data_IF_658725208192
#
_entry.id   IF_658725208192
#
_cell.length_a   1.000
_cell.length_b   1.000
_cell.length_c   1.000
_cell.angle_alpha   90.00
_cell.angle_beta   90.00
_cell.angle_gamma   90.00
#
_symmetry.space_group_name_H-M   'P 1'
#
loop_
_entity.id
_entity.type
_entity.pdbx_description
1 polymer ?
#
# COMPACT_ATOMS: atom_id res chain seq x y z
N UNK A 1 -32.98 12.54 -32.44
CA UNK A 1 -31.88 13.10 -32.15
C UNK A 1 -31.38 12.77 -31.09
N UNK A 2 -31.12 11.82 -30.78
CA UNK A 2 -30.49 11.06 -29.55
C UNK A 2 -29.37 11.69 -28.45
N UNK A 3 -29.71 11.92 -27.19
CA UNK A 3 -28.50 12.47 -25.96
C UNK A 3 -27.80 11.19 -25.79
N UNK A 4 -26.64 10.69 -26.20
CA UNK A 4 -25.64 10.11 -25.65
C UNK A 4 -25.31 10.73 -24.43
N UNK A 5 -25.82 10.17 -23.12
CA UNK A 5 -25.64 9.93 -22.18
C UNK A 5 -23.77 9.68 -22.03
N UNK A 6 -23.14 10.78 -21.88
CA UNK A 6 -21.29 10.92 -21.61
C UNK A 6 -21.34 9.83 -20.22
N UNK A 7 -20.39 8.78 -20.53
CA UNK A 7 -20.08 7.76 -19.01
C UNK A 7 -20.50 8.45 -17.91
N UNK A 8 -20.69 7.71 -16.71
CA UNK A 8 -20.53 7.57 -15.39
C UNK A 8 -18.73 7.81 -15.10
N UNK A 9 -18.08 8.77 -14.56
CA UNK A 9 -17.02 8.67 -14.01
C UNK A 9 -17.58 7.82 -12.31
N UNK A 10 -16.74 6.66 -12.68
CA UNK A 10 -16.59 5.64 -11.61
C UNK A 10 -16.17 6.77 -10.08
N UNK A 11 -17.01 7.18 -9.45
CA UNK A 11 -16.82 7.97 -8.26
C UNK A 11 -15.65 6.86 -7.54
N UNK A 12 -14.55 7.51 -6.71
CA UNK A 12 -14.02 6.95 -5.74
C UNK A 12 -14.81 5.94 -4.80
N UNK A 13 -14.62 4.60 -4.13
CA UNK A 13 -15.47 4.32 -3.39
C UNK A 13 -15.69 4.90 -1.85
N UNK A 14 -16.76 4.91 -1.11
CA UNK A 14 -16.15 5.95 0.01
C UNK A 14 -15.46 5.11 1.27
N UNK A 15 -15.83 3.78 1.32
CA UNK A 15 -14.46 3.12 1.98
C UNK A 15 -13.83 1.79 1.48
N UNK A 16 -13.09 1.24 1.35
CA UNK A 16 -12.29 0.41 1.20
C UNK A 16 -11.12 0.03 1.83
N UNK A 17 -10.43 -1.16 1.89
CA UNK A 17 -9.85 -1.75 2.09
C UNK A 17 -7.59 -1.55 1.24
N UNK A 18 -7.40 -0.50 1.87
CA UNK A 18 -6.17 0.11 0.82
C UNK A 18 -5.32 -0.51 1.00
N UNK A 19 -4.80 -1.70 0.18
CA UNK A 19 -3.58 -2.20 -0.19
C UNK A 19 -2.03 -1.32 0.07
N UNK A 20 -1.66 -2.05 1.44
CA UNK A 20 -0.53 -1.47 1.68
C UNK A 20 0.90 -2.17 1.07
N UNK A 21 0.69 -3.53 1.64
CA UNK A 21 1.98 -4.32 1.07
C UNK A 21 1.30 -5.35 0.31
N UNK A 22 2.04 -6.00 -0.53
CA UNK A 22 1.89 -7.34 -0.90
C UNK A 22 3.15 -8.07 -0.82
N UNK A 23 2.89 -9.02 0.12
CA UNK A 23 4.28 -10.00 0.32
C UNK A 23 4.80 -11.16 -0.36
N UNK A 24 5.92 -11.18 -1.03
CA UNK A 24 6.39 -11.90 -2.13
C UNK A 24 6.09 -13.50 -1.81
N UNK A 25 6.21 -14.12 -3.09
CA UNK A 25 5.76 -15.71 -2.92
C UNK A 25 4.15 -16.06 -2.04
N UNK A 26 3.44 -15.16 -1.24
CA UNK A 26 1.77 -15.42 -1.12
C UNK A 26 1.21 -15.41 -2.40
N UNK A 27 -0.01 -15.89 -2.04
CA UNK A 27 -1.13 -16.36 -2.70
C UNK A 27 -1.15 -14.60 -3.57
N UNK A 28 -1.21 -13.46 -3.06
CA UNK A 28 -1.42 -12.22 -3.32
C UNK A 28 -0.28 -12.13 -4.40
N UNK A 29 1.10 -12.04 -4.22
CA UNK A 29 2.09 -11.76 -5.37
C UNK A 29 1.92 -12.73 -6.73
N UNK A 30 0.74 -13.42 -6.84
CA UNK A 30 0.83 -14.33 -7.87
C UNK A 30 -0.42 -13.31 -8.81
N UNK A 31 -1.17 -12.25 -8.16
CA UNK A 31 -2.26 -11.59 -8.73
C UNK A 31 -1.70 -10.32 -9.62
N UNK A 32 -2.53 -9.70 -10.25
CA UNK A 32 -2.42 -8.36 -10.87
C UNK A 32 -2.37 -7.43 -9.61
N UNK A 33 -2.88 -7.53 -8.47
CA UNK A 33 -2.88 -6.57 -7.21
C UNK A 33 -1.45 -5.72 -6.99
N UNK A 34 -1.67 -4.23 -7.67
CA UNK A 34 -0.91 -3.38 -6.99
C UNK A 34 -0.63 -2.59 -5.56
N UNK A 35 0.02 -2.91 -4.79
CA UNK A 35 0.26 -2.34 -3.48
C UNK A 35 0.23 -0.73 -3.87
N UNK A 36 -0.50 -0.08 -3.11
CA UNK A 36 -0.64 1.21 -2.82
C UNK A 36 -1.61 2.26 -3.46
N UNK A 37 -1.52 1.04 -4.74
CA UNK A 37 -2.88 1.35 -6.08
C UNK A 37 -4.22 1.44 -5.96
N UNK A 38 -4.04 -0.35 -5.36
CA UNK A 38 -5.52 -1.06 -5.16
C UNK A 38 -5.72 -1.12 -3.86
N UNK A 39 -7.40 -0.78 -3.61
CA UNK A 39 -8.32 -1.03 -2.75
C UNK A 39 -9.21 -2.26 -2.83
N UNK A 40 -9.55 -2.99 -2.14
CA UNK A 40 -10.32 -4.01 -2.08
C UNK A 40 -11.57 -3.64 -1.45
N UNK A 41 -12.60 -3.66 -2.62
CA UNK A 41 -13.94 -2.89 -2.32
C UNK A 41 -14.84 -4.23 -2.13
N UNK A 42 -14.15 -5.50 -1.70
CA UNK A 42 -15.48 -6.55 -1.76
C UNK A 42 -14.72 -7.73 -2.55
N UNK A 43 -16.01 -8.52 -3.41
CA UNK A 43 -15.67 -10.20 -3.57
C UNK A 43 -16.74 -10.52 -4.47
N UNK A 44 -16.78 -10.80 -5.60
CA UNK A 44 -17.78 -11.40 -6.66
C UNK A 44 -18.07 -12.42 -6.10
N UNK A 45 -19.46 -13.15 -5.43
CA UNK A 45 -19.85 -13.91 -4.90
C UNK A 45 -21.92 -13.27 -4.70
N UNK A 46 -22.61 -14.10 -4.97
CA UNK A 46 -23.83 -14.74 -5.29
C UNK A 46 -24.65 -13.71 -4.32
N UNK A 47 -24.78 -12.68 -5.54
CA UNK A 47 -26.06 -11.68 -5.68
C UNK A 47 -26.55 -10.32 -4.63
N UNK A 48 -26.41 -10.79 -3.59
CA UNK A 48 -26.95 -10.70 -2.54
C UNK A 48 -26.19 -9.22 -1.79
N UNK A 49 -25.06 -9.15 -2.04
CA UNK A 49 -24.12 -8.19 -1.15
C UNK A 49 -23.77 -7.34 -2.05
N UNK A 50 -25.06 -6.50 -2.59
CA UNK A 50 -24.94 -5.40 -3.35
C UNK A 50 -24.29 -4.00 -1.95
N UNK A 51 -23.84 -4.42 -0.58
CA UNK A 51 -23.21 -3.20 -0.18
C UNK A 51 -22.07 -2.28 -0.03
N UNK A 52 -21.59 -1.58 -0.46
CA UNK A 52 -20.81 -0.18 -0.26
C UNK A 52 -19.86 -0.18 0.56
N UNK A 53 -19.84 -1.04 1.17
CA UNK A 53 -18.63 -0.96 3.02
C UNK A 53 -18.25 -2.48 2.98
N UNK A 54 -16.85 -2.25 2.80
CA UNK A 54 -16.22 -3.52 3.37
C UNK A 54 -16.51 -3.94 4.26
N UNK A 55 -17.08 -4.56 5.37
CA UNK A 55 -16.99 -5.27 6.81
C UNK A 55 -15.32 -6.25 6.17
N UNK A 56 -14.01 -6.08 7.58
CA UNK A 56 -13.08 -6.81 7.12
C UNK A 56 -13.40 -7.85 8.04
N UNK A 57 -14.63 -8.12 9.22
CA UNK A 57 -14.56 -9.08 9.56
C UNK A 57 -15.26 -10.40 8.34
N UNK A 58 -16.08 -9.80 7.79
CA UNK A 58 -17.14 -10.70 6.55
C UNK A 58 -16.08 -10.89 5.82
N UNK A 59 -14.88 -10.34 4.98
CA UNK A 59 -13.82 -10.51 4.65
C UNK A 59 -13.59 -11.57 4.65
N UNK A 60 -12.80 -11.42 6.39
CA UNK A 60 -11.47 -12.34 6.90
C UNK A 60 -12.75 -13.87 6.37
N UNK A 61 -13.92 -14.25 6.94
CA UNK A 61 -14.79 -14.92 7.11
C UNK A 61 -14.82 -15.95 5.51
N UNK A 62 -15.16 -14.92 4.36
CA UNK A 62 -15.11 -15.57 3.27
C UNK A 62 -14.08 -16.08 2.57
N UNK A 63 -12.69 -15.41 2.81
CA UNK A 63 -11.32 -15.70 2.78
C UNK A 63 -11.39 -17.00 3.28
N UNK A 64 -11.07 -17.22 4.64
CA UNK A 64 -11.06 -18.34 5.32
C UNK A 64 -12.13 -19.32 4.65
N UNK A 65 -13.09 -18.92 4.35
CA UNK A 65 -14.64 -20.25 3.54
C UNK A 65 -13.67 -20.57 2.12
N UNK A 66 -12.55 -19.87 1.45
CA UNK A 66 -12.40 -19.68 0.16
C UNK A 66 -10.83 -20.43 0.09
N UNK A 67 -10.53 -21.33 1.27
CA UNK A 67 -9.21 -21.76 1.65
C UNK A 67 -9.23 -22.79 0.37
N UNK A 68 -7.65 -22.78 -0.22
CA UNK A 68 -7.55 -23.88 -1.61
C UNK A 68 -8.92 -23.81 -2.73
N UNK A 69 -9.22 -22.77 -2.63
CA UNK A 69 -10.56 -22.13 -3.90
C UNK A 69 -10.00 -21.12 -4.30
N UNK A 70 -10.50 -20.70 -5.56
CA UNK A 70 -10.82 -19.47 -6.13
C UNK A 70 -11.86 -18.26 -5.59
N UNK A 71 -11.12 -17.22 -5.36
CA UNK A 71 -12.00 -16.00 -4.56
C UNK A 71 -11.68 -15.10 -5.46
N UNK A 72 -13.07 -14.42 -6.34
CA UNK A 72 -12.70 -12.98 -7.05
C UNK A 72 -13.18 -11.90 -5.78
N UNK A 73 -11.99 -11.35 -5.83
CA UNK A 73 -12.07 -9.92 -5.09
C UNK A 73 -12.13 -9.01 -6.37
N UNK A 74 -13.21 -7.99 -5.48
CA UNK A 74 -13.33 -6.72 -6.18
C UNK A 74 -12.63 -5.93 -6.06
N UNK A 75 -11.87 -5.30 -6.80
CA UNK A 75 -10.45 -4.34 -6.54
C UNK A 75 -10.44 -2.62 -7.39
N UNK A 76 -10.77 -2.08 -6.89
CA UNK A 76 -10.70 -0.63 -7.08
C UNK A 76 -9.24 0.09 -7.48
N UNK A 77 -9.20 0.42 -8.44
CA UNK A 77 -7.22 1.28 -8.27
C UNK A 77 -7.49 2.86 -8.42
N UNK A 78 -6.81 3.21 -8.05
CA UNK A 78 -6.63 4.80 -7.87
C UNK A 78 -5.86 5.56 -9.43
N UNK A 79 -5.29 4.92 -10.14
CA UNK A 79 -4.81 5.02 -11.14
C UNK A 79 -5.61 5.30 -12.50
N UNK A 80 -6.03 4.21 -12.73
CA UNK A 80 -7.58 3.72 -13.96
C UNK A 80 -8.89 4.60 -13.26
N UNK A 81 -9.08 4.46 -12.08
CA UNK A 81 -10.47 4.82 -11.27
C UNK A 81 -11.25 3.64 -12.14
N UNK A 82 -10.83 2.51 -11.69
CA UNK A 82 -11.56 1.58 -12.31
C UNK A 82 -11.94 -0.07 -11.38
N UNK A 83 -12.98 -0.26 -11.13
CA UNK A 83 -13.16 -2.05 -10.12
C UNK A 83 -13.19 -3.15 -11.56
N UNK A 84 -12.11 -3.91 -10.97
CA UNK A 84 -11.73 -5.17 -11.84
C UNK A 84 -11.66 -6.26 -10.80
N UNK A 85 -12.30 -7.65 -11.55
CA UNK A 85 -11.94 -8.56 -10.63
C UNK A 85 -11.00 -9.24 -10.77
N UNK A 86 -10.37 -9.61 -9.72
CA UNK A 86 -9.13 -10.04 -9.02
C UNK A 86 -9.35 -11.80 -8.96
N UNK A 87 -9.08 -12.74 -9.48
CA UNK A 87 -8.86 -14.14 -9.31
C UNK A 87 -8.18 -14.08 -8.36
N UNK A 88 -8.01 -15.10 -6.78
CA UNK A 88 -6.80 -15.03 -6.29
C UNK A 88 -7.28 -16.93 -5.66
N UNK A 89 -6.28 -17.52 -4.80
CA UNK A 89 -6.37 -18.90 -4.33
C UNK A 89 -5.64 -18.85 -3.04
N UNK A 90 -6.58 -18.82 -1.80
CA UNK A 90 -6.28 -18.34 -0.54
C UNK A 90 -5.43 -19.87 -0.28
N UNK A 91 -4.26 -19.48 0.83
CA UNK A 91 -3.86 -20.50 1.30
C UNK A 91 -2.77 -20.41 2.51
N UNK A 92 -2.44 -21.05 3.35
CA UNK A 92 -1.68 -21.10 4.22
C UNK A 92 -0.51 -21.73 3.94
N UNK A 93 -0.01 -22.48 2.86
CA UNK A 93 0.87 -23.31 2.75
C UNK A 93 2.03 -22.34 2.60
N UNK A 94 1.99 -21.02 2.36
CA UNK A 94 3.18 -19.91 2.19
C UNK A 94 3.65 -19.59 3.37
N UNK A 95 2.87 -19.66 4.34
CA UNK A 95 2.78 -19.06 5.86
C UNK A 95 3.32 -19.69 6.89
N UNK A 96 3.38 -20.73 6.55
CA UNK A 96 3.44 -22.10 7.51
C UNK A 96 4.83 -22.21 8.39
N UNK A 97 5.78 -21.47 7.31
CA UNK A 97 6.91 -21.70 8.27
C UNK A 97 7.44 -20.32 9.00
N UNK A 98 6.98 -18.73 8.68
CA UNK A 98 6.88 -18.01 9.04
C UNK A 98 6.41 -17.13 9.97
N UNK A 99 5.39 -17.85 10.64
CA UNK A 99 4.49 -16.92 11.71
C UNK A 99 5.39 -17.03 12.92
N UNK A 100 5.25 -16.09 13.82
CA UNK A 100 5.61 -16.16 15.13
C UNK A 100 4.63 -17.14 15.83
N UNK A 101 5.14 -18.15 17.02
CA UNK A 101 4.48 -18.97 17.61
C UNK A 101 3.19 -18.79 17.91
N UNK A 102 2.23 -17.50 18.11
CA UNK A 102 1.30 -17.29 18.26
C UNK A 102 0.03 -16.98 17.53
N UNK A 103 0.26 -16.64 16.46
CA UNK A 103 -0.22 -15.67 14.71
C UNK A 103 -0.90 -16.17 13.86
N UNK A 104 -1.56 -16.75 13.31
CA UNK A 104 -2.71 -17.63 12.53
C UNK A 104 -1.96 -17.18 11.17
N UNK A 105 -1.61 -18.45 10.28
CA UNK A 105 -0.75 -18.47 9.07
C UNK A 105 -1.50 -17.57 7.83
N UNK A 106 -1.28 -16.66 7.37
CA UNK A 106 -1.82 -15.50 6.24
C UNK A 106 -2.64 -15.95 5.30
N UNK A 107 -3.17 -15.78 4.98
CA UNK A 107 -3.98 -16.75 3.55
C UNK A 107 -3.75 -15.81 2.25
N UNK A 108 -3.88 -14.42 2.44
CA UNK A 108 -3.40 -13.81 1.07
C UNK A 108 -2.05 -13.14 1.30
N UNK A 109 -1.33 -12.79 2.19
CA UNK A 109 -0.19 -12.20 2.34
C UNK A 109 -0.71 -10.70 1.45
N UNK A 110 -1.51 -10.33 1.62
CA UNK A 110 -2.11 -8.75 2.01
C UNK A 110 -1.56 -7.88 3.40
N UNK A 111 -1.31 -7.04 3.16
CA UNK A 111 -1.24 -5.86 4.34
C UNK A 111 -2.31 -4.76 4.33
N UNK A 112 -3.36 -4.42 4.52
CA UNK A 112 -4.58 -3.91 4.27
C UNK A 112 -4.81 -2.80 5.63
N UNK A 113 -5.33 -1.59 5.34
CA UNK A 113 -6.02 -0.76 6.05
C UNK A 113 -7.54 -0.21 5.45
N UNK A 114 -8.38 0.02 6.56
CA UNK A 114 -9.29 0.58 5.88
C UNK A 114 -9.23 2.19 5.55
N UNK A 115 -9.59 2.62 4.94
CA UNK A 115 -9.34 4.26 4.24
C UNK A 115 -10.39 4.49 3.90
N UNK A 116 -10.38 6.02 3.34
CA UNK A 116 -11.23 5.71 2.07
C UNK A 116 -10.39 6.77 1.21
N UNK A 117 -10.55 5.86 -0.15
CA UNK A 117 -9.95 6.07 -1.38
C UNK A 117 -9.16 7.38 -1.84
N UNK A 118 -10.44 8.44 -1.31
CA UNK A 118 -9.99 9.82 -1.95
C UNK A 118 -8.63 10.37 -1.61
N UNK A 119 -8.83 10.39 0.59
CA UNK A 119 -8.11 10.66 1.15
C UNK A 119 -6.25 10.01 1.19
N UNK A 120 -6.33 8.60 0.31
CA UNK A 120 -5.13 7.78 0.53
C UNK A 120 -4.44 8.08 0.01
N UNK A 121 -3.96 9.46 -1.17
CA UNK A 121 -3.02 10.02 -1.84
C UNK A 121 -2.53 11.41 -0.83
N UNK A 122 -2.82 11.81 0.40
CA UNK A 122 -3.11 13.11 1.26
C UNK A 122 -1.38 12.97 1.59
N UNK A 123 -1.20 11.39 2.08
CA UNK A 123 -0.20 11.33 3.24
C UNK A 123 1.02 10.52 2.47
N UNK A 124 1.47 11.65 1.63
CA UNK A 124 2.55 11.11 0.75
C UNK A 124 3.67 12.00 0.49
N UNK A 125 4.74 11.65 0.28
CA UNK A 125 6.00 12.98 0.27
C UNK A 125 6.79 12.61 -0.66
N UNK A 126 6.80 13.82 -1.47
CA UNK A 126 7.52 13.55 -2.59
C UNK A 126 9.15 13.69 -1.91
N UNK A 127 9.73 12.82 -2.92
CA UNK A 127 11.15 13.12 -2.80
C UNK A 127 11.66 14.10 -3.92
N UNK A 128 12.21 15.80 -3.46
CA UNK A 128 12.37 16.37 -4.12
C UNK A 128 14.16 16.59 -4.46
N UNK A 129 14.67 17.23 -4.02
CA UNK A 129 16.16 17.28 -4.27
C UNK A 129 16.97 16.45 -2.96
N UNK A 130 17.78 15.67 -3.61
CA UNK A 130 18.54 15.05 -2.31
C UNK A 130 20.28 15.46 -2.59
N UNK A 131 20.81 15.49 -1.70
CA UNK A 131 22.18 15.99 -1.73
C UNK A 131 23.03 15.24 -1.56
N UNK A 132 24.66 14.97 -2.18
CA UNK A 132 24.99 14.19 -2.19
C UNK A 132 26.06 13.49 -1.07
N UNK A 133 26.32 12.64 -0.35
CA UNK A 133 26.92 12.35 0.68
C UNK A 133 26.13 12.26 1.67
N UNK A 134 24.56 12.12 1.04
CA UNK A 134 23.32 12.43 2.65
C UNK A 134 23.00 10.70 2.44
N UNK A 135 22.34 10.73 3.92
CA UNK A 135 21.68 9.67 4.22
C UNK A 135 20.49 9.65 3.35
N UNK A 136 19.69 10.25 2.51
CA UNK A 136 18.61 9.98 1.39
C UNK A 136 19.36 9.37 -0.03
N UNK A 137 20.68 10.11 -0.36
CA UNK A 137 21.33 9.59 -1.32
C UNK A 137 22.18 7.87 -1.23
N UNK A 138 22.24 7.85 0.11
CA UNK A 138 23.14 6.29 0.65
C UNK A 138 21.59 5.45 0.49
N UNK A 139 20.72 5.63 0.54
CA UNK A 139 19.53 4.80 0.56
C UNK A 139 19.12 4.82 -0.51
N UNK A 140 19.73 5.52 -1.53
CA UNK A 140 18.92 4.98 -2.90
C UNK A 140 17.86 5.80 -3.09
N UNK A 141 17.71 6.97 -2.33
CA UNK A 141 16.38 7.82 -3.09
C UNK A 141 16.39 8.63 -4.32
N UNK A 142 15.58 8.51 -5.10
CA UNK A 142 15.45 9.15 -6.58
C UNK A 142 14.76 10.42 -6.49
N UNK A 143 15.46 11.42 -6.55
CA UNK A 143 15.11 12.78 -6.84
C UNK A 143 13.89 13.28 -7.79
N UNK A 144 12.82 13.62 -7.26
CA UNK A 144 11.61 13.94 -8.65
C UNK A 144 10.64 12.58 -8.58
N UNK A 145 11.59 11.48 -9.04
CA UNK A 145 11.40 10.09 -9.12
C UNK A 145 10.42 8.98 -8.13
N UNK A 146 11.11 9.42 -6.58
CA UNK A 146 10.16 8.82 -5.78
C UNK A 146 9.36 9.53 -4.80
N UNK A 147 8.60 8.70 -4.43
CA UNK A 147 7.14 9.29 -3.48
C UNK A 147 7.08 8.43 -1.91
N UNK A 148 7.35 8.81 -0.82
CA UNK A 148 7.14 8.30 0.22
C UNK A 148 6.29 8.01 0.86
N UNK A 149 5.43 6.34 0.60
CA UNK A 149 3.97 5.98 1.37
C UNK A 149 3.52 5.96 2.13
N UNK A 150 4.58 5.27 2.96
CA UNK A 150 4.53 4.72 4.29
C UNK A 150 5.49 4.30 5.03
N UNK A 151 5.71 3.61 5.87
CA UNK A 151 6.95 3.03 6.99
C UNK A 151 5.86 1.54 7.43
N UNK A 152 7.08 0.92 8.28
CA UNK A 152 6.47 -0.41 8.46
C UNK A 152 5.98 -0.67 9.84
N UNK A 153 6.01 0.36 10.63
CA UNK A 153 5.92 0.80 12.18
C UNK A 153 4.36 1.62 12.38
N UNK A 154 3.63 1.77 11.18
CA UNK A 154 2.51 2.04 11.56
C UNK A 154 1.68 3.26 10.33
N UNK A 155 0.91 4.22 10.51
CA UNK A 155 -0.36 4.79 9.74
C UNK A 155 0.54 5.56 9.82
N UNK A 156 0.84 7.01 8.85
CA UNK A 156 1.33 8.74 8.93
C UNK A 156 0.25 9.17 8.16
N UNK A 157 -0.79 9.89 8.68
CA UNK A 157 -2.10 10.57 8.68
C UNK A 157 -2.27 11.85 8.89
N UNK A 158 -0.87 12.50 9.22
CA UNK A 158 -0.83 14.12 9.40
C UNK A 158 0.71 13.95 8.15
N UNK A 159 0.48 15.53 7.98
CA UNK A 159 1.92 15.80 7.27
C UNK A 159 3.63 15.76 8.04
N UNK A 160 3.38 16.25 8.87
CA UNK A 160 4.34 16.34 10.25
C UNK A 160 4.73 15.27 10.76
N UNK A 161 3.82 13.90 10.84
CA UNK A 161 3.76 12.56 10.90
C UNK A 161 5.13 12.23 10.63
N UNK A 162 5.72 12.06 9.19
CA UNK A 162 6.83 11.87 8.92
C UNK A 162 8.45 11.87 9.49
N UNK A 163 7.95 13.43 9.54
CA UNK A 163 9.31 14.31 9.72
C UNK A 163 9.49 13.83 11.15
N UNK A 164 8.38 14.05 12.59
CA UNK A 164 8.63 13.12 13.66
C UNK A 164 9.21 11.82 13.54
N UNK A 165 8.69 10.95 13.03
CA UNK A 165 9.17 9.16 12.51
C UNK A 165 11.01 9.80 12.29
N UNK A 166 10.99 10.64 11.72
CA UNK A 166 12.76 11.14 11.11
C UNK A 166 13.55 11.26 12.34
N UNK A 167 13.02 11.95 13.11
CA UNK A 167 13.71 12.23 14.28
C UNK A 167 13.68 11.20 15.47
N UNK A 168 12.26 10.45 15.62
CA UNK A 168 12.52 9.23 16.36
C UNK A 168 13.10 8.34 16.00
N UNK A 169 14.16 8.38 14.92
CA UNK A 169 14.80 7.07 14.25
C UNK A 169 16.27 7.68 13.97
N UNK A 170 17.02 9.41 14.96
CA UNK A 170 18.07 9.86 14.60
C UNK A 170 18.96 8.37 14.83
N UNK A 171 20.10 7.80 14.11
CA UNK A 171 21.47 6.83 14.35
C UNK A 171 20.44 5.97 14.18
N UNK A 172 19.10 5.67 13.48
CA UNK A 172 18.60 3.80 13.39
C UNK A 172 17.99 3.62 12.38
N UNK A 173 18.01 2.24 11.81
CA UNK A 173 17.24 1.98 10.79
C UNK A 173 15.38 2.59 10.72
N UNK A 174 15.69 3.15 9.57
CA UNK A 174 14.22 3.59 9.33
C UNK A 174 13.36 2.98 7.68
N UNK A 175 12.93 2.12 7.94
CA UNK A 175 12.14 1.54 6.79
C UNK A 175 10.77 1.74 6.41
N UNK A 176 10.93 2.72 5.38
CA UNK A 176 9.98 3.27 4.53
C UNK A 176 9.58 2.61 3.10
N UNK A 177 8.73 2.41 2.82
CA UNK A 177 7.63 2.17 1.36
C UNK A 177 8.05 3.24 0.52
N UNK A 178 8.49 3.23 -0.49
CA UNK A 178 9.00 3.92 -1.73
C UNK A 178 8.34 3.56 -2.87
N UNK A 179 7.47 4.39 -3.65
CA UNK A 179 7.02 4.43 -5.06
C UNK A 179 8.30 5.06 -5.70
N UNK A 180 8.15 4.43 -7.04
CA UNK A 180 9.03 5.12 -7.67
C UNK A 180 7.97 5.50 -9.34
N UNK A 181 8.02 6.40 -9.26
CA UNK A 181 6.84 6.77 -10.58
C UNK A 181 7.45 6.40 -12.10
N UNK A 182 9.03 6.33 -11.97
CA UNK A 182 9.41 6.03 -12.96
C UNK A 182 10.00 4.60 -13.29
N UNK A 183 9.41 3.29 -12.58
CA UNK A 183 9.34 2.42 -12.70
C UNK A 183 7.82 2.09 -12.15
N UNK A 184 6.94 2.27 -12.02
CA UNK A 184 5.34 2.24 -11.83
C UNK A 184 5.67 1.11 -10.57
N UNK A 185 6.39 1.23 -9.87
CA UNK A 185 6.67 0.18 -8.68
C UNK A 185 7.09 0.46 -7.19
N UNK A 186 7.08 -0.26 -6.33
CA UNK A 186 6.85 0.19 -4.89
C UNK A 186 8.10 -1.00 -4.12
N UNK A 187 8.82 0.27 -3.61
CA UNK A 187 10.15 -0.68 -2.95
C UNK A 187 10.09 -0.37 -1.72
N UNK A 188 10.70 -1.35 -0.29
CA UNK A 188 11.23 -1.18 0.37
C UNK A 188 12.61 -0.17 0.76
N UNK A 189 12.82 1.18 1.24
CA UNK A 189 14.13 1.53 1.26
C UNK A 189 14.41 1.93 2.90
N UNK A 190 15.41 1.67 3.44
CA UNK A 190 16.19 1.66 4.84
C UNK A 190 17.22 2.58 4.59
N UNK A 191 16.18 3.99 5.24
CA UNK A 191 17.11 5.36 5.70
C UNK A 191 17.49 5.19 6.81
N UNK A 192 18.80 5.95 7.28
CA UNK A 192 19.83 5.93 8.52
C UNK A 192 19.62 7.22 8.75
N UNK A 193 18.50 8.14 9.31
CA UNK A 193 18.58 9.41 9.81
C UNK A 193 19.67 10.08 10.65
N UNK A 194 20.93 10.83 10.33
CA UNK A 194 21.75 11.55 11.31
C UNK A 194 22.40 12.76 11.09
N UNK A 195 22.89 13.07 12.06
CA UNK A 195 23.38 14.69 12.29
C UNK A 195 24.66 14.62 11.48
N UNK A 196 25.24 14.01 11.18
CA UNK A 196 26.48 13.93 11.48
C UNK A 196 27.32 14.13 9.93
N UNK A 197 26.50 13.79 8.79
CA UNK A 197 26.95 13.36 7.17
C UNK A 197 27.54 14.74 6.73
N UNK A 198 27.55 15.93 7.68
CA UNK A 198 27.86 17.22 7.23
C UNK A 198 27.30 18.14 6.09
N UNK A 199 25.72 17.96 5.96
CA UNK A 199 24.75 18.60 5.96
C UNK A 199 24.01 19.15 6.56
N UNK A 200 22.82 20.30 5.79
CA UNK A 200 21.32 19.98 6.89
C UNK A 200 20.51 19.41 7.30
N UNK A 201 20.06 19.01 8.02
CA UNK A 201 19.16 18.32 8.46
C UNK A 201 19.57 17.05 9.02
N UNK A 202 18.52 16.25 8.76
CA UNK A 202 18.62 14.21 9.32
C UNK A 202 18.94 13.49 8.35
N UNK A 203 18.33 13.89 7.35
CA UNK A 203 18.10 13.06 5.50
C UNK A 203 19.40 13.93 4.22
N UNK A 204 19.40 14.89 4.67
CA UNK A 204 19.78 15.71 3.52
C UNK A 204 18.71 15.88 1.80
N UNK A 205 17.50 15.77 2.37
CA UNK A 205 16.90 15.43 1.31
C UNK A 205 15.47 16.67 1.45
N UNK A 206 15.31 17.39 0.13
CA UNK A 206 13.55 17.91 0.44
C UNK A 206 12.57 17.28 0.44
N UNK A 207 11.42 17.16 0.95
CA UNK A 207 10.07 16.76 0.67
C UNK A 207 9.11 17.65 0.56
N UNK A 208 8.14 17.27 -0.57
CA UNK A 208 6.91 18.37 -1.09
C UNK A 208 5.65 17.07 -1.05
#
# INVERSE_FOLDING_TARGET
>A
MGQSQSSSSAAAPPKALHVLRVTPSSPASHTSIEPFFDFVVGYDGDAAMSHSTVDVAELERIVEAHENRTLNLLVWNSKDQQTRVVPIVPSRVWSQGSSPQNSQPSLLGLSMRICEPEYALDNVWHVLDVSEGSPAESAGLVPYGDYITGWSGGILSAENDFYDLVEAHVDKPLRVYVYSSDFDALREVVLVPNRHWGGQGLLGCVFG
#
